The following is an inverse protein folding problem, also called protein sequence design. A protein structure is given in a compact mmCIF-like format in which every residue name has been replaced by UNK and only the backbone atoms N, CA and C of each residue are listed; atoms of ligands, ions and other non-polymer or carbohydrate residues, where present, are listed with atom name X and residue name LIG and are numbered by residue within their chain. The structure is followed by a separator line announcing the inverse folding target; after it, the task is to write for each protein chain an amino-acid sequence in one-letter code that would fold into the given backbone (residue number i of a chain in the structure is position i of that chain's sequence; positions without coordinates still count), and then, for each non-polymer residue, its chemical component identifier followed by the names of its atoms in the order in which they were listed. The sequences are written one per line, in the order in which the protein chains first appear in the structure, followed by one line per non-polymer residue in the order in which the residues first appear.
data_IF_367330487541
#
_entry.id   IF_367330487541
#
_cell.length_a   1.000
_cell.length_b   1.000
_cell.length_c   1.000
_cell.angle_alpha   90.00
_cell.angle_beta   90.00
_cell.angle_gamma   90.00
#
_symmetry.space_group_name_H-M   'P 1'
#
loop_
_entity.id
_entity.type
_entity.pdbx_description
1 polymer ?
#
# COMPACT_ATOMS: atom_id res chain seq x y z
N UNK A 1 -16.69 -3.57 -15.68
CA UNK A 1 -15.85 -2.62 -16.00
C UNK A 1 -14.34 -3.07 -16.06
N UNK A 2 -13.75 -2.31 -16.47
CA UNK A 2 -11.83 -2.87 -16.92
C UNK A 2 -11.25 -2.36 -15.47
N UNK A 3 -10.24 -3.68 -15.34
CA UNK A 3 -9.66 -3.34 -13.73
C UNK A 3 -8.54 -2.33 -14.00
N UNK A 4 -8.24 -1.17 -13.35
CA UNK A 4 -7.51 -0.19 -13.26
C UNK A 4 -6.54 -0.51 -12.17
N UNK A 5 -5.31 -0.53 -12.82
CA UNK A 5 -4.39 -0.22 -12.22
C UNK A 5 -3.55 1.05 -11.45
N UNK A 6 -3.39 0.69 -9.77
CA UNK A 6 -2.11 1.92 -9.86
C UNK A 6 -1.27 1.45 -9.05
N UNK A 7 -0.13 2.46 -9.27
CA UNK A 7 1.32 2.35 -8.52
C UNK A 7 1.65 3.02 -7.58
N UNK A 8 1.86 2.25 -6.27
CA UNK A 8 2.43 3.18 -4.95
C UNK A 8 3.32 2.94 -4.56
N UNK A 9 4.27 3.68 -4.01
CA UNK A 9 5.53 3.03 -3.36
C UNK A 9 5.20 2.60 -1.86
N UNK A 10 6.32 1.76 -1.32
CA UNK A 10 5.75 1.36 0.12
C UNK A 10 5.44 2.31 1.19
N UNK A 11 6.70 3.35 1.12
CA UNK A 11 6.15 4.71 1.87
C UNK A 11 4.74 5.24 1.88
N UNK A 12 4.18 5.27 0.61
CA UNK A 12 3.02 5.59 1.10
C UNK A 12 1.99 4.58 1.68
N UNK A 13 1.91 3.67 1.52
CA UNK A 13 1.27 2.68 1.93
C UNK A 13 1.50 2.98 3.62
N UNK A 14 2.85 2.93 4.24
CA UNK A 14 3.27 3.33 5.15
C UNK A 14 2.05 4.79 6.29
N UNK A 15 2.11 5.44 5.18
CA UNK A 15 1.65 6.34 5.80
C UNK A 15 0.71 6.21 5.45
N UNK A 16 -0.56 5.43 4.47
CA UNK A 16 -1.82 5.17 4.60
C UNK A 16 -2.42 4.85 5.91
N UNK A 17 -1.24 3.68 6.60
CA UNK A 17 -1.45 2.74 7.66
C UNK A 17 -1.40 3.85 8.81
N UNK A 18 -0.80 4.65 8.98
CA UNK A 18 -0.30 5.75 10.10
C UNK A 18 -1.51 6.59 10.27
N UNK A 19 -2.44 7.07 9.07
CA UNK A 19 -3.54 7.94 9.16
C UNK A 19 -4.88 6.77 9.58
N UNK A 20 -4.79 6.20 8.78
CA UNK A 20 -6.08 5.14 9.00
C UNK A 20 -5.75 4.21 10.65
N UNK A 21 -4.60 4.47 11.64
CA UNK A 21 -4.68 4.34 12.81
C UNK A 21 -4.67 5.85 13.46
N UNK A 22 -4.74 7.10 12.97
CA UNK A 22 -5.30 8.09 13.51
C UNK A 22 -6.77 8.18 13.24
N UNK A 23 -7.33 7.77 12.38
CA UNK A 23 -8.87 7.76 12.28
C UNK A 23 -10.02 6.82 12.98
N UNK A 24 -8.94 5.46 13.30
CA UNK A 24 -9.73 4.29 13.64
C UNK A 24 -8.46 3.74 15.07
N UNK A 25 -8.39 4.78 16.02
CA UNK A 25 -6.98 4.09 17.01
C UNK A 25 -7.23 2.93 18.09
N UNK A 26 -8.73 2.16 17.65
CA UNK A 26 -9.30 1.32 18.50
C UNK A 26 -8.72 -0.35 17.92
N UNK A 27 -8.07 -0.04 16.36
CA UNK A 27 -7.67 -0.99 15.54
C UNK A 27 -6.09 -1.52 15.43
N UNK A 28 -5.78 -2.80 15.75
CA UNK A 28 -4.98 -2.86 15.81
C UNK A 28 -4.04 -3.31 14.51
N UNK A 29 -4.01 -2.30 14.34
CA UNK A 29 -3.16 -2.64 12.31
C UNK A 29 -1.75 -2.89 12.32
N UNK A 30 -1.74 -3.82 11.09
CA UNK A 30 -0.47 -4.46 10.60
C UNK A 30 0.27 -3.61 10.40
N UNK A 31 1.66 -4.10 11.43
CA UNK A 31 2.87 -3.12 10.95
C UNK A 31 3.81 -3.33 9.88
N UNK A 32 4.67 -2.35 9.53
CA UNK A 32 5.21 -2.39 7.87
C UNK A 32 6.94 -2.27 9.04
N UNK A 33 7.70 -3.23 8.42
CA UNK A 33 9.25 -2.67 8.42
C UNK A 33 9.51 -1.86 8.04
N UNK A 34 9.25 -0.62 8.92
CA UNK A 34 10.29 0.46 8.51
C UNK A 34 11.56 0.72 9.23
N UNK A 35 12.29 0.01 9.61
CA UNK A 35 13.88 -0.17 9.97
C UNK A 35 14.69 -0.82 8.75
N UNK A 36 15.25 0.56 8.10
CA UNK A 36 16.44 0.29 7.19
C UNK A 36 17.41 -0.84 8.27
N UNK A 37 17.48 -1.82 7.87
CA UNK A 37 18.91 -2.30 8.52
C UNK A 37 20.03 -1.95 7.55
N UNK A 38 21.05 -1.07 8.25
CA UNK A 38 21.92 -0.48 7.75
C UNK A 38 23.09 -1.94 7.52
N UNK A 39 23.59 -2.32 6.65
CA UNK A 39 24.38 -3.15 6.52
C UNK A 39 23.88 -4.62 5.73
N UNK A 40 23.77 -5.00 4.17
CA UNK A 40 24.04 -6.26 3.41
C UNK A 40 22.62 -5.80 3.55
N UNK A 41 21.41 -4.76 3.14
CA UNK A 41 19.90 -4.97 2.34
C UNK A 41 20.35 -5.61 0.95
N UNK A 42 20.03 -6.64 0.61
CA UNK A 42 19.84 -7.78 -0.41
C UNK A 42 18.68 -6.92 -0.65
N UNK A 43 18.65 -6.32 -1.99
CA UNK A 43 17.32 -5.32 -2.67
C UNK A 43 16.09 -5.94 -3.20
N UNK A 44 16.52 -7.67 -3.90
CA UNK A 44 15.14 -7.88 -3.74
C UNK A 44 14.76 -8.78 -2.47
N UNK A 45 15.54 -9.04 -1.68
CA UNK A 45 14.63 -9.89 -0.13
C UNK A 45 14.21 -8.21 0.38
N UNK A 46 14.42 -7.37 0.53
CA UNK A 46 13.48 -6.25 1.20
C UNK A 46 12.05 -6.01 -0.10
N UNK A 47 12.29 -6.33 -1.24
CA UNK A 47 10.92 -5.75 -2.30
C UNK A 47 10.23 -6.87 -2.01
N UNK A 48 10.64 -8.35 -1.60
CA UNK A 48 9.72 -9.54 -1.35
C UNK A 48 9.13 -9.53 -0.24
N UNK A 49 10.00 -8.70 0.94
CA UNK A 49 9.13 -8.53 2.27
C UNK A 49 8.40 -7.91 2.36
N UNK A 50 8.84 -6.65 1.60
CA UNK A 50 7.70 -5.17 1.07
C UNK A 50 6.36 -5.75 0.97
N UNK A 51 6.29 -6.29 -0.48
CA UNK A 51 5.34 -7.06 -1.21
C UNK A 51 4.28 -7.86 -0.21
N UNK A 52 5.18 -8.60 0.66
CA UNK A 52 4.09 -9.63 1.74
C UNK A 52 3.33 -9.01 2.99
N UNK A 53 4.67 -8.00 3.16
CA UNK A 53 3.60 -6.99 4.22
C UNK A 53 2.70 -6.53 3.69
N UNK A 54 2.88 -5.63 2.47
CA UNK A 54 1.27 -5.04 1.68
C UNK A 54 0.54 -6.02 1.61
N UNK A 55 0.95 -6.83 1.22
CA UNK A 55 -0.67 -7.95 0.95
C UNK A 55 -1.28 -8.50 2.15
N UNK A 56 -0.11 -8.50 3.34
CA UNK A 56 -1.06 -8.94 4.24
C UNK A 56 -1.85 -7.54 4.67
N UNK A 57 -1.00 -6.50 4.76
CA UNK A 57 -2.08 -5.30 5.45
C UNK A 57 -3.33 -5.07 4.55
N UNK A 58 -3.04 -5.48 3.06
CA UNK A 58 -4.26 -5.55 2.36
C UNK A 58 -5.55 -6.13 2.57
N UNK A 59 -5.02 -7.49 2.64
CA UNK A 59 -6.28 -8.65 3.26
C UNK A 59 -6.72 -7.96 4.95
N UNK A 60 -6.06 -7.55 6.12
CA UNK A 60 -6.57 -7.33 7.12
C UNK A 60 -7.68 -6.03 6.94
N UNK A 61 -7.04 -4.54 6.16
CA UNK A 61 -8.02 -3.72 5.82
C UNK A 61 -9.17 -4.49 5.11
N UNK A 62 -9.32 -4.90 4.03
CA UNK A 62 -10.75 -5.03 3.35
C UNK A 62 -11.42 -6.56 4.63
N UNK A 63 -11.12 -7.04 5.12
CA UNK A 63 -11.56 -7.96 6.04
C UNK A 63 -12.70 -7.05 7.36
N UNK A 64 -12.46 -5.71 7.12
CA UNK A 64 -12.87 -4.50 7.78
C UNK A 64 -14.23 -4.29 7.15
N UNK A 65 -15.27 -3.46 8.54
CA UNK A 65 -16.74 -3.11 7.93
C UNK A 65 -16.53 -2.37 6.88
N UNK A 66 -17.26 -1.67 5.99
CA UNK A 66 -17.54 -1.12 4.59
C UNK A 66 -16.87 0.69 5.41
N UNK A 67 -17.01 1.06 6.47
CA UNK A 67 -17.40 2.19 7.29
C UNK A 67 -15.61 2.72 7.62
N UNK A 68 -14.59 1.43 7.40
CA UNK A 68 -13.05 1.12 7.56
C UNK A 68 -12.59 1.24 6.07
N UNK A 69 -13.34 -0.14 5.16
CA UNK A 69 -12.36 0.05 4.45
C UNK A 69 -12.70 0.22 2.99
N UNK A 70 -14.07 1.25 3.13
CA UNK A 70 -14.40 2.17 2.51
C UNK A 70 -14.25 3.57 2.55
N UNK A 71 -13.85 3.97 3.40
CA UNK A 71 -13.86 5.76 3.66
C UNK A 71 -12.83 6.35 2.89
N UNK A 72 -13.11 7.68 2.86
CA UNK A 72 -12.12 8.46 2.01
C UNK A 72 -10.96 8.54 1.66
N UNK A 73 -10.47 7.71 2.58
CA UNK A 73 -9.07 8.22 2.86
C UNK A 73 -8.54 7.05 1.81
N UNK A 74 -9.46 5.62 2.16
CA UNK A 74 -9.17 4.71 1.09
C UNK A 74 -9.56 4.91 -0.66
N UNK A 75 -10.69 5.64 -0.68
CA UNK A 75 -11.18 5.82 -1.82
C UNK A 75 -9.54 7.08 -2.75
N UNK A 76 -9.57 8.01 -1.72
CA UNK A 76 -8.57 8.84 -2.29
C UNK A 76 -7.03 8.04 -2.88
N UNK A 77 -6.44 7.38 -1.75
CA UNK A 77 -5.57 6.16 -1.75
C UNK A 77 -5.30 5.58 -3.36
N UNK A 78 -6.72 4.73 -3.55
CA UNK A 78 -6.57 4.01 -4.87
C UNK A 78 -7.31 4.92 -6.02
N UNK A 79 -7.70 5.94 -5.83
CA UNK A 79 -7.85 6.37 -7.39
C UNK A 79 -6.85 6.85 -7.98
N UNK A 80 -7.00 6.47 -9.30
CA UNK A 80 -5.85 6.68 -10.56
C UNK A 80 -5.06 8.21 -10.74
N UNK A 81 -4.00 8.15 -10.98
CA UNK A 81 -3.06 9.17 -10.59
C UNK A 81 -2.66 9.20 -12.47
N UNK A 82 -2.21 10.40 -12.87
CA UNK A 82 -1.69 10.15 -13.87
C UNK A 82 -0.44 9.77 -14.17
N UNK A 83 0.57 9.60 -13.04
CA UNK A 83 1.71 9.15 -13.04
C UNK A 83 1.46 7.01 -12.97
N UNK A 84 -0.18 6.59 -12.85
CA UNK A 84 -0.10 5.49 -13.25
C UNK A 84 -0.50 4.91 -14.69
N UNK A 85 -0.74 5.77 -15.29
CA UNK A 85 -1.19 6.06 -17.07
C UNK A 85 0.29 5.46 -17.28
N UNK A 86 1.39 6.43 -16.88
CA UNK A 86 2.84 6.75 -17.65
C UNK A 86 3.23 5.24 -17.23
N UNK A 87 3.13 5.02 -16.35
CA UNK A 87 4.09 3.93 -15.74
C UNK A 87 3.78 2.17 -16.29
N UNK A 88 2.06 1.94 -16.34
CA UNK A 88 1.06 1.11 -17.19
C UNK A 88 1.83 1.30 -18.34
N UNK A 89 2.29 2.59 -19.74
CA UNK A 89 2.44 2.34 -20.77
C UNK A 89 4.06 2.17 -21.00
N UNK A 90 4.86 1.93 -19.82
CA UNK A 90 6.35 1.30 -19.65
C UNK A 90 6.15 0.10 -19.46
N UNK A 91 5.32 -0.19 -18.83
CA UNK A 91 5.40 -1.91 -18.82
C UNK A 91 4.67 -2.78 -19.79
N UNK A 92 3.92 -1.69 -20.65
CA UNK A 92 3.88 -2.27 -22.18
C UNK A 92 4.59 -2.28 -22.97
N UNK A 93 5.72 -1.51 -22.87
CA UNK A 93 6.89 -1.29 -23.90
C UNK A 93 7.95 -2.84 -23.32
N UNK A 94 7.85 -2.68 -22.45
CA UNK A 94 8.83 -3.93 -22.14
C UNK A 94 8.77 -5.58 -21.64
#
# INVERSE_FOLDING_TARGET
KVPTYIFRHFSEFAELRDKLNEIFPLIVWPNFSTRVVIGRSNIRSVAESRKTEISNFLRFLWSKTAEISQCDLIYTFCHPLLRDEQEAEKTKLS
#
